data_IF_023268221288
#
_entry.id   IF_023268221288
#
_cell.length_a   1.000
_cell.length_b   1.000
_cell.length_c   1.000
_cell.angle_alpha   90.00
_cell.angle_beta   90.00
_cell.angle_gamma   90.00
#
_symmetry.space_group_name_H-M   'P 1'
#
loop_
_entity.id
_entity.type
_entity.pdbx_description
1 polymer ?
#
# COMPACT_ATOMS: atom_id res chain seq x y z
N UNK A 1 9.73 8.36 -16.92
CA UNK A 1 8.60 7.86 -15.95
C UNK A 1 9.07 6.89 -15.66
N UNK A 2 9.16 5.78 -14.49
CA UNK A 2 9.12 4.83 -14.16
C UNK A 2 8.02 3.54 -14.09
N UNK A 3 7.73 2.74 -14.94
CA UNK A 3 6.63 1.64 -15.08
C UNK A 3 5.84 1.64 -13.92
N UNK A 4 4.80 1.54 -13.24
CA UNK A 4 3.56 1.49 -11.87
C UNK A 4 3.97 0.53 -11.63
N UNK A 5 3.96 0.03 -10.24
CA UNK A 5 4.32 -1.32 -9.43
C UNK A 5 3.24 -1.58 -9.05
N UNK A 6 2.85 -3.02 -7.97
CA UNK A 6 1.77 -2.92 -7.42
C UNK A 6 2.49 -2.91 -6.10
N UNK A 7 1.16 -2.62 -5.11
CA UNK A 7 1.29 -2.04 -3.29
C UNK A 7 0.07 -3.61 -3.27
N UNK A 8 0.27 -4.31 -2.08
CA UNK A 8 -0.56 -5.03 -1.46
C UNK A 8 -1.21 -4.70 -0.48
N UNK A 9 -2.31 -4.56 0.34
CA UNK A 9 -2.84 -3.82 1.46
C UNK A 9 -3.40 -6.11 1.81
N UNK A 10 -2.49 -6.34 3.16
CA UNK A 10 -3.76 -7.61 3.62
C UNK A 10 -4.82 -6.79 4.25
N UNK A 11 -5.72 -7.77 4.07
CA UNK A 11 -7.00 -7.85 5.38
C UNK A 11 -6.43 -7.32 6.75
N UNK A 12 -7.17 -6.92 7.60
CA UNK A 12 -7.47 -7.32 9.21
C UNK A 12 -6.70 -8.29 9.57
N UNK A 13 -5.37 -8.57 10.11
CA UNK A 13 -5.07 -9.99 10.65
C UNK A 13 -4.88 -10.05 11.81
N UNK A 14 -4.98 -11.40 12.38
CA UNK A 14 -4.97 -11.41 13.59
C UNK A 14 -3.70 -12.87 13.55
N UNK A 15 -2.42 -13.19 14.41
CA UNK A 15 -2.29 -14.78 14.47
C UNK A 15 -2.95 -15.76 14.47
N UNK A 16 -4.04 -16.31 14.41
CA UNK A 16 -4.74 -17.42 13.96
C UNK A 16 -4.88 -17.60 12.29
N UNK A 17 -5.38 -16.20 11.67
CA UNK A 17 -4.99 -16.50 10.17
C UNK A 17 -3.82 -16.47 9.60
N UNK A 18 -2.80 -16.20 10.23
CA UNK A 18 -1.64 -16.95 9.83
C UNK A 18 -1.42 -18.19 8.58
N UNK A 19 -2.23 -19.03 9.46
CA UNK A 19 -1.68 -20.12 8.80
C UNK A 19 -2.33 -20.89 7.26
N UNK A 20 -3.54 -19.51 7.02
CA UNK A 20 -4.06 -19.51 5.69
C UNK A 20 -3.79 -18.62 5.05
N UNK A 21 -3.55 -17.36 5.70
CA UNK A 21 -2.73 -16.45 4.77
C UNK A 21 -1.41 -16.20 4.43
N UNK A 22 -0.45 -16.84 5.03
CA UNK A 22 0.61 -16.67 4.91
C UNK A 22 1.20 -17.24 3.77
N UNK A 23 0.75 -18.85 3.29
CA UNK A 23 0.81 -19.63 2.03
C UNK A 23 0.50 -18.25 0.46
N UNK A 24 -0.96 -18.41 0.87
CA UNK A 24 -1.32 -17.30 -0.44
C UNK A 24 -0.55 -15.82 -0.66
N UNK A 25 0.21 -15.31 1.07
CA UNK A 25 0.80 -13.90 0.61
C UNK A 25 2.09 -14.05 -0.14
N UNK A 26 3.16 -15.44 0.33
CA UNK A 26 4.15 -15.79 -0.41
C UNK A 26 3.55 -16.12 -1.77
N UNK A 27 2.54 -16.41 -2.71
CA UNK A 27 2.00 -16.94 -3.83
C UNK A 27 1.78 -15.76 -4.45
N UNK A 28 1.06 -14.98 -3.43
CA UNK A 28 0.47 -13.57 -4.52
C UNK A 28 1.91 -12.63 -4.56
N UNK A 29 2.80 -12.68 -3.46
CA UNK A 29 4.21 -11.98 -3.86
C UNK A 29 5.19 -12.43 -4.99
N UNK A 30 4.99 -13.71 -5.22
CA UNK A 30 6.10 -14.25 -6.43
C UNK A 30 5.49 -14.18 -7.42
N UNK A 31 4.01 -13.76 -8.09
CA UNK A 31 3.30 -13.43 -8.87
C UNK A 31 3.70 -12.68 -10.06
N UNK A 32 4.01 -11.32 -9.27
CA UNK A 32 4.01 -10.32 -10.41
C UNK A 32 5.04 -9.25 -9.86
N UNK A 33 4.96 -8.14 -10.21
CA UNK A 33 5.62 -6.88 -9.77
C UNK A 33 5.80 -6.54 -8.36
N UNK A 34 5.28 -6.93 -7.59
CA UNK A 34 5.06 -6.09 -5.98
C UNK A 34 6.21 -5.08 -5.75
N UNK A 35 6.22 -3.94 -5.07
CA UNK A 35 7.23 -3.36 -4.51
C UNK A 35 6.98 -3.62 -2.90
N UNK A 36 5.26 -3.22 -2.42
CA UNK A 36 5.09 -3.19 -1.10
C UNK A 36 4.02 -3.94 -0.86
N UNK A 37 3.92 -3.81 0.18
CA UNK A 37 2.91 -4.55 1.50
C UNK A 37 2.75 -3.92 2.53
N UNK A 38 1.63 -3.47 2.65
CA UNK A 38 0.73 -2.70 4.03
C UNK A 38 0.36 -3.82 4.85
N UNK A 39 0.65 -4.03 5.86
CA UNK A 39 0.06 -5.43 7.16
C UNK A 39 -0.48 -4.10 7.49
N UNK A 40 -2.10 -4.65 7.89
CA UNK A 40 -2.79 -4.23 8.84
C UNK A 40 -3.53 -5.25 9.81
N UNK A 41 -2.99 -4.88 10.68
CA UNK A 41 -3.67 -5.56 12.28
C UNK A 41 -4.72 -5.54 12.96
N UNK A 42 -5.61 -6.44 12.94
CA UNK A 42 -7.18 -6.48 13.77
C UNK A 42 -6.91 -6.39 14.84
N UNK A 43 -7.57 -5.41 15.91
CA UNK A 43 -7.64 -5.04 17.09
C UNK A 43 -7.29 -6.78 18.32
N UNK A 44 -6.37 -6.28 19.04
CA UNK A 44 -5.91 -6.92 19.67
C UNK A 44 -4.58 -8.50 19.16
N UNK A 45 -4.71 -7.87 18.17
CA UNK A 45 -3.63 -8.54 17.46
C UNK A 45 -2.18 -9.00 17.47
N UNK A 46 -1.40 -10.14 17.90
CA UNK A 46 0.01 -10.23 18.26
C UNK A 46 0.38 -9.84 17.35
N UNK A 47 0.69 -8.83 17.47
CA UNK A 47 1.47 -7.58 16.18
C UNK A 47 2.93 -8.51 15.78
N UNK A 48 3.65 -8.91 17.11
CA UNK A 48 4.86 -9.45 16.62
C UNK A 48 4.96 -10.53 15.79
N UNK A 49 3.60 -11.59 16.23
CA UNK A 49 3.84 -12.87 15.34
C UNK A 49 3.47 -12.79 14.25
N UNK A 50 2.35 -12.15 14.06
CA UNK A 50 1.81 -11.61 12.14
C UNK A 50 2.96 -10.97 11.44
N UNK A 51 3.53 -9.81 11.80
CA UNK A 51 4.15 -8.72 11.04
C UNK A 51 6.03 -10.24 11.16
N UNK A 52 5.91 -10.85 12.05
CA UNK A 52 7.45 -11.43 12.20
C UNK A 52 7.31 -12.43 10.87
N UNK A 53 6.26 -13.16 11.20
CA UNK A 53 6.20 -14.14 9.89
C UNK A 53 5.94 -13.84 8.37
N UNK A 54 5.46 -12.78 7.97
CA UNK A 54 5.15 -11.90 6.47
C UNK A 54 6.08 -10.85 6.82
N UNK A 55 7.26 -10.47 7.27
CA UNK A 55 8.51 -9.87 7.27
C UNK A 55 9.25 -10.89 6.44
N UNK A 56 9.57 -12.34 7.02
CA UNK A 56 10.12 -12.93 6.26
C UNK A 56 9.92 -13.40 4.55
N UNK A 57 8.42 -13.77 4.91
CA UNK A 57 8.42 -13.99 3.35
C UNK A 57 8.31 -12.64 2.47
N UNK A 58 8.38 -11.37 2.85
CA UNK A 58 8.30 -10.44 2.13
C UNK A 58 10.18 -10.09 1.79
N UNK A 59 10.80 -10.31 3.01
CA UNK A 59 12.30 -10.32 2.48
C UNK A 59 12.81 -11.28 1.39
N UNK A 60 12.02 -12.55 1.42
CA UNK A 60 12.55 -13.94 0.44
C UNK A 60 11.96 -13.15 -0.64
N UNK A 61 11.17 -11.97 -1.08
CA UNK A 61 10.84 -12.09 -2.37
C UNK A 61 11.24 -10.39 -2.90
N UNK A 62 11.82 -9.70 -1.79
CA UNK A 62 12.63 -8.59 -2.19
C UNK A 62 11.00 -7.75 -2.40
N UNK A 63 10.60 -7.59 -1.40
CA UNK A 63 9.14 -6.67 -0.91
C UNK A 63 9.35 -5.78 0.62
N UNK A 64 8.81 -4.48 0.60
CA UNK A 64 9.43 -3.46 1.08
C UNK A 64 7.81 -4.12 1.62
N UNK A 65 7.93 -4.51 3.54
CA UNK A 65 6.42 -4.27 4.11
C UNK A 65 6.26 -3.22 4.96
N UNK A 66 5.36 -2.86 5.20
CA UNK A 66 4.86 -1.11 6.14
C UNK A 66 3.52 -2.23 6.90
N UNK A 67 3.62 -1.38 7.87
CA UNK A 67 2.78 -1.66 9.07
C UNK A 67 1.99 -0.32 9.56
N UNK A 68 0.66 -0.18 9.32
CA UNK A 68 -0.24 0.53 9.45
C UNK A 68 -0.33 1.18 10.57
N UNK A 69 -0.55 2.53 11.06
CA UNK A 69 -0.73 3.35 12.07
C UNK A 69 0.47 3.35 12.88
N UNK A 70 1.22 2.45 13.16
CA UNK A 70 2.08 2.63 13.95
C UNK A 70 3.60 2.64 13.47
N UNK A 71 4.20 4.27 13.88
CA UNK A 71 5.24 4.03 13.63
C UNK A 71 6.73 3.37 14.28
N UNK A 72 6.51 3.50 15.94
CA UNK A 72 6.89 2.50 17.00
C UNK A 72 6.75 1.43 17.12
N UNK A 73 6.02 0.62 16.39
CA UNK A 73 6.09 -0.55 16.14
C UNK A 73 6.46 -1.34 15.42
N UNK A 74 6.69 -0.22 13.84
CA UNK A 74 7.36 -0.33 12.45
C UNK A 74 8.87 -0.75 12.87
N UNK A 75 9.55 0.58 13.52
CA UNK A 75 10.98 0.42 14.16
C UNK A 75 11.30 -0.69 15.05
N UNK A 76 10.18 -1.13 16.23
CA UNK A 76 10.45 -2.62 16.60
C UNK A 76 10.83 -3.67 16.59
N UNK A 77 10.11 -3.73 14.91
CA UNK A 77 9.58 -4.88 14.73
C UNK A 77 10.45 -5.43 13.16
N UNK A 78 11.30 -4.04 13.06
CA UNK A 78 12.27 -4.10 11.91
C UNK A 78 11.48 -3.90 10.49
N UNK A 79 10.12 -3.46 10.30
CA UNK A 79 9.26 -3.33 9.03
C UNK A 79 10.04 -2.07 8.43
N UNK A 80 9.80 -2.21 7.04
CA UNK A 80 10.94 -1.27 6.23
C UNK A 80 10.16 0.03 6.18
N UNK A 81 9.01 0.24 6.87
CA UNK A 81 8.10 1.47 6.77
C UNK A 81 6.77 1.41 7.73
N UNK A 82 5.96 2.43 7.84
CA UNK A 82 4.82 2.65 8.26
C UNK A 82 4.16 3.49 7.34
N UNK A 83 2.56 3.30 6.87
CA UNK A 83 1.69 4.38 6.63
C UNK A 83 0.72 4.77 7.34
N UNK A 84 0.44 5.87 7.55
CA UNK A 84 -0.44 6.99 8.44
C UNK A 84 -1.22 7.71 8.21
N UNK A 85 -1.74 8.10 8.83
CA UNK A 85 -2.95 9.54 8.34
C UNK A 85 -2.12 10.58 7.82
N UNK A 86 -2.73 11.34 7.62
CA UNK A 86 -2.10 13.03 6.78
C UNK A 86 -1.63 13.79 8.28
N UNK A 87 -1.83 13.95 9.11
CA UNK A 87 -1.47 14.51 10.37
C UNK A 87 -1.02 14.01 11.26
N UNK A 88 -0.12 12.44 11.10
CA UNK A 88 0.93 11.82 11.84
C UNK A 88 2.11 11.24 11.03
N UNK A 89 1.88 12.50 9.59
CA UNK A 89 3.42 12.01 9.08
C UNK A 89 4.50 12.80 9.51
N UNK A 90 4.22 13.91 10.18
CA UNK A 90 5.19 14.83 10.95
C UNK A 90 6.29 13.53 11.93
N UNK A 91 5.18 13.59 12.82
CA UNK A 91 6.40 12.53 14.08
C UNK A 91 6.36 11.39 13.66
N UNK A 92 5.78 10.48 12.24
CA UNK A 92 6.35 9.17 11.83
C UNK A 92 7.90 9.71 11.01
N UNK A 93 7.94 10.70 10.67
CA UNK A 93 9.18 11.17 10.02
C UNK A 93 9.93 11.29 11.22
N UNK A 94 10.07 11.92 12.23
CA UNK A 94 10.57 12.22 13.18
C UNK A 94 11.22 11.21 13.56
N UNK A 95 9.94 10.29 14.13
CA UNK A 95 10.57 8.92 15.33
C UNK A 95 11.29 7.84 14.26
N UNK A 96 11.04 7.88 13.12
CA UNK A 96 11.68 7.01 12.08
C UNK A 96 13.40 7.40 11.33
N UNK A 97 13.57 8.85 11.76
CA UNK A 97 14.88 9.22 11.60
C UNK A 97 15.02 9.30 9.84
N UNK A 98 14.36 9.39 8.83
CA UNK A 98 14.90 9.10 7.68
C UNK A 98 15.35 7.18 6.94
N UNK A 99 15.50 6.68 7.96
CA UNK A 99 15.90 5.28 7.92
C UNK A 99 14.54 4.28 6.95
N UNK A 100 13.32 4.81 7.23
CA UNK A 100 12.35 4.11 6.70
C UNK A 100 11.79 4.90 6.44
N UNK A 101 10.30 4.15 5.19
CA UNK A 101 9.84 4.20 4.57
C UNK A 101 8.51 4.96 5.24
N UNK A 102 8.07 6.60 5.07
CA UNK A 102 7.08 6.54 5.58
C UNK A 102 5.76 7.31 4.59
N UNK A 103 4.76 6.74 4.34
CA UNK A 103 3.43 6.55 3.50
C UNK A 103 2.49 7.76 4.35
N UNK A 104 1.74 8.34 3.71
CA UNK A 104 0.23 9.32 3.97
C UNK A 104 -0.74 8.30 3.32
N UNK A 105 -2.03 8.29 4.32
CA UNK A 105 -2.93 7.97 3.86
C UNK A 105 -4.16 9.15 4.36
N UNK A 106 -5.48 8.60 4.34
CA UNK A 106 -6.41 9.16 4.90
C UNK A 106 -7.03 10.79 4.31
N UNK A 107 -6.43 10.88 3.05
CA UNK A 107 -6.38 12.08 2.27
C UNK A 107 -7.41 12.51 1.90
N UNK A 108 -7.99 13.27 2.62
CA UNK A 108 -9.89 13.36 2.31
C UNK A 108 -10.16 15.25 1.25
N UNK A 109 -9.25 15.69 1.86
CA UNK A 109 -8.75 16.86 1.18
C UNK A 109 -7.14 16.78 0.45
N UNK A 110 -7.51 18.05 -0.88
CA UNK A 110 -5.94 17.89 -1.36
C UNK A 110 -4.95 18.77 -0.46
N UNK A 111 -5.43 19.33 0.14
CA UNK A 111 -4.59 20.16 1.39
C UNK A 111 -4.09 19.19 2.26
N UNK A 112 -4.70 17.88 2.95
CA UNK A 112 -4.22 17.30 3.74
C UNK A 112 -2.77 16.24 3.09
N UNK A 113 -3.01 16.25 1.56
CA UNK A 113 -2.04 15.16 0.71
C UNK A 113 -0.75 16.62 0.59
N UNK A 114 -1.23 18.07 0.06
CA UNK A 114 0.14 18.62 0.06
C UNK A 114 0.67 18.92 1.60
N UNK A 115 -0.19 19.18 2.44
CA UNK A 115 0.52 18.97 3.79
C UNK A 115 1.08 17.77 4.14
N UNK A 116 0.75 16.73 3.65
CA UNK A 116 1.56 15.23 4.17
C UNK A 116 2.73 15.40 3.06
N UNK A 117 2.90 15.85 1.73
CA UNK A 117 4.20 15.94 0.83
C UNK A 117 5.26 16.91 1.83
N UNK A 118 4.42 17.99 2.35
CA UNK A 118 5.38 18.86 2.94
C UNK A 118 6.20 18.48 4.51
N UNK A 119 5.61 17.64 5.32
CA UNK A 119 5.53 17.40 6.24
C UNK A 119 6.75 15.88 5.88
N UNK A 120 7.34 15.59 4.43
CA UNK A 120 8.09 14.69 3.59
C UNK A 120 7.46 13.38 3.86
N UNK A 121 6.17 12.94 3.67
CA UNK A 121 5.82 11.45 3.53
C UNK A 121 6.66 11.00 1.97
N UNK A 122 7.30 9.88 1.75
CA UNK A 122 8.02 9.12 1.02
C UNK A 122 7.05 9.01 -0.12
N UNK A 123 5.72 8.96 0.18
CA UNK A 123 4.75 8.51 -0.91
C UNK A 123 3.11 9.20 -0.60
N UNK A 124 2.23 9.64 -1.31
CA UNK A 124 0.68 9.46 -0.85
C UNK A 124 -0.20 8.76 -1.53
N UNK A 125 -1.27 8.23 -0.59
CA UNK A 125 -2.25 6.85 -1.14
C UNK A 125 -3.66 7.56 -1.14
N UNK A 126 -4.42 7.42 -2.22
CA UNK A 126 -5.60 7.84 -2.68
C UNK A 126 -6.33 6.81 -2.55
N UNK A 127 -7.79 7.16 -2.29
CA UNK A 127 -8.19 5.57 -1.78
C UNK A 127 -7.72 4.77 -0.61
N UNK A 128 -8.70 3.99 -0.16
CA UNK A 128 -8.63 3.44 0.02
C UNK A 128 -9.52 2.02 0.61
N UNK A 129 -9.57 0.73 1.20
CA UNK A 129 -10.54 -0.19 1.70
C UNK A 129 -11.26 0.20 2.51
N UNK A 130 -13.02 0.08 1.81
CA UNK A 130 -13.85 0.67 3.08
C UNK A 130 -13.81 1.92 3.02
N UNK A 131 -13.51 2.95 2.81
CA UNK A 131 -13.64 4.42 2.90
C UNK A 131 -13.95 4.81 1.44
N UNK A 132 -15.26 5.75 1.42
CA UNK A 132 -15.31 6.23 0.27
C UNK A 132 -14.31 7.92 0.48
N UNK A 133 -13.48 7.93 -1.11
CA UNK A 133 -14.49 8.55 -1.83
C UNK A 133 -14.58 7.31 -3.18
N UNK A 134 -15.61 8.05 -4.53
CA UNK A 134 -15.97 7.08 -5.53
C UNK A 134 -14.53 7.39 -6.06
N UNK A 135 -14.54 5.88 -6.80
CA UNK A 135 -13.16 5.86 -7.89
C UNK A 135 -13.13 7.29 -8.91
N UNK A 136 -14.22 7.68 -9.02
CA UNK A 136 -13.97 9.12 -10.13
C UNK A 136 -13.18 9.90 -9.05
N UNK A 137 -13.37 9.91 -7.80
CA UNK A 137 -13.02 11.25 -6.69
C UNK A 137 -11.64 10.57 -6.65
N UNK A 138 -10.81 8.90 -6.61
CA UNK A 138 -9.62 8.69 -6.42
C UNK A 138 -9.45 9.04 -7.93
N UNK A 139 -10.04 8.85 -9.34
CA UNK A 139 -9.02 9.09 -10.47
C UNK A 139 -8.51 10.71 -10.04
N UNK A 140 -9.67 11.10 -10.32
CA UNK A 140 -9.39 12.90 -10.28
C UNK A 140 -8.10 13.71 -9.38
N UNK A 141 -7.98 12.72 -7.91
CA UNK A 141 -7.35 12.96 -7.07
C UNK A 141 -5.66 12.74 -7.65
N UNK A 142 -5.05 11.37 -8.55
CA UNK A 142 -4.44 10.74 -8.76
C UNK A 142 -3.65 11.69 -10.03
N UNK A 143 -4.52 11.61 -10.66
CA UNK A 143 -4.31 12.49 -12.29
C UNK A 143 -3.78 14.42 -11.72
N UNK A 144 -4.59 14.72 -10.83
CA UNK A 144 -4.23 16.16 -10.43
C UNK A 144 -2.71 15.84 -9.32
N UNK A 145 -2.60 14.89 -8.32
CA UNK A 145 -1.31 15.22 -7.87
C UNK A 145 -0.45 14.83 -8.54
N UNK A 146 0.10 13.86 -9.84
CA UNK A 146 1.00 13.06 -10.51
C UNK A 146 1.27 14.76 -11.69
N UNK A 147 0.22 15.58 -11.54
CA UNK A 147 0.52 16.87 -13.07
C UNK A 147 1.56 17.68 -12.22
N UNK A 148 1.22 17.70 -10.76
CA UNK A 148 2.15 19.11 -10.06
C UNK A 148 3.25 18.21 -9.26
N UNK A 149 3.22 17.54 -8.63
CA UNK A 149 4.07 16.89 -7.23
C UNK A 149 4.82 15.88 -7.98
N UNK A 150 6.26 15.61 -7.19
CA UNK A 150 7.34 14.85 -7.76
C UNK A 150 7.38 13.73 -6.92
N UNK A 151 5.96 13.64 -5.49
CA UNK A 151 5.90 12.60 -4.48
C UNK A 151 5.58 11.64 -4.92
N UNK A 152 6.08 9.95 -5.28
CA UNK A 152 5.08 9.04 -5.64
C UNK A 152 3.27 8.89 -5.17
N UNK A 153 2.88 8.78 -5.97
CA UNK A 153 1.32 8.62 -5.21
C UNK A 153 1.06 7.53 -5.74
N UNK A 154 0.46 6.63 -4.58
CA UNK A 154 -0.24 5.06 -4.70
C UNK A 154 -1.74 5.41 -4.95
N UNK A 155 -2.62 4.54 -5.79
CA UNK A 155 -3.89 4.76 -6.09
C UNK A 155 -4.66 3.41 -5.45
N UNK A 156 -5.17 3.33 -4.41
CA UNK A 156 -6.32 2.15 -4.70
C UNK A 156 -6.95 2.32 -5.93
N UNK A 157 -6.84 0.86 -6.00
CA UNK A 157 -8.27 0.15 -7.16
C UNK A 157 -9.06 -1.29 -5.87
N UNK A 158 -10.20 -0.82 -6.25
CA UNK A 158 -11.23 -1.54 -5.78
C UNK A 158 -11.57 -2.91 -6.38
N UNK A 159 -11.29 -2.78 -7.86
CA UNK A 159 -11.72 -4.14 -8.41
C UNK A 159 -10.16 -3.68 -9.25
N UNK A 160 -9.89 -5.23 -10.11
CA UNK A 160 -9.18 -5.04 -11.34
C UNK A 160 -9.18 -3.82 -12.46
N UNK A 161 -10.89 -3.49 -12.71
CA UNK A 161 -10.93 -2.72 -13.89
C UNK A 161 -10.65 -1.41 -13.73
N UNK A 162 -10.08 -1.16 -12.43
CA UNK A 162 -9.28 0.28 -11.96
C UNK A 162 -8.34 0.61 -11.96
N UNK A 163 -7.51 -0.45 -12.39
CA UNK A 163 -5.95 -0.35 -12.80
C UNK A 163 -5.77 0.32 -13.62
N UNK A 164 -6.17 -0.06 -14.97
CA UNK A 164 -5.63 0.59 -16.07
C UNK A 164 -5.74 2.12 -16.03
N UNK A 165 -7.48 2.66 -15.79
CA UNK A 165 -7.54 4.00 -15.92
C UNK A 165 -6.66 4.57 -14.25
N UNK A 166 -6.69 3.90 -13.23
CA UNK A 166 -5.76 4.73 -12.40
C UNK A 166 -4.01 4.89 -12.94
N UNK A 167 -3.59 4.36 -13.56
CA UNK A 167 -2.40 4.21 -14.56
C UNK A 167 -2.27 5.32 -15.61
N UNK A 168 -3.25 5.27 -16.14
CA UNK A 168 -3.23 6.38 -17.33
C UNK A 168 -3.19 8.04 -16.64
N UNK A 169 -3.92 7.53 -15.36
CA UNK A 169 -3.99 8.91 -14.95
C UNK A 169 -2.31 9.40 -14.31
N UNK A 170 -1.59 8.44 -14.32
CA UNK A 170 -0.46 8.99 -13.20
C UNK A 170 0.16 8.36 -12.35
N UNK A 171 -0.72 7.20 -12.03
CA UNK A 171 -0.16 6.57 -10.43
C UNK A 171 1.09 6.01 -10.67
N UNK A 172 1.86 6.33 -9.62
CA UNK A 172 3.25 5.42 -9.36
C UNK A 172 3.21 4.14 -9.16
N UNK A 173 2.24 3.68 -8.23
CA UNK A 173 1.70 2.28 -7.71
C UNK A 173 0.02 2.16 -7.58
N UNK A 174 -0.18 1.05 -7.68
CA UNK A 174 -1.78 0.61 -7.77
C UNK A 174 -1.92 -0.41 -6.29
N UNK A 175 -2.62 0.18 -5.43
CA UNK A 175 -2.78 -0.48 -4.02
C UNK A 175 -4.25 -1.67 -4.76
N UNK A 176 -3.99 -2.61 -4.15
CA UNK A 176 -5.53 -3.54 -4.25
C UNK A 176 -5.07 -4.25 -2.57
N UNK A 177 -6.50 -4.92 -2.57
CA UNK A 177 -6.78 -5.89 -1.45
C UNK A 177 -7.74 -7.05 -1.56
N UNK A 178 -8.97 -6.35 -1.42
CA UNK A 178 -9.81 -6.93 -2.13
C UNK A 178 -9.82 -8.03 -3.13
N UNK A 179 -9.63 -7.27 -4.22
CA UNK A 179 -9.24 -7.90 -5.81
C UNK A 179 -8.56 -8.89 -5.18
N UNK A 180 -7.41 -8.93 -5.03
CA UNK A 180 -6.36 -10.31 -4.65
C UNK A 180 -6.62 -11.42 -3.50
N UNK A 181 -7.39 -10.24 -2.50
CA UNK A 181 -7.34 -11.67 -1.45
C UNK A 181 -8.72 -12.64 -1.02
N UNK A 182 -10.15 -12.32 -1.78
CA UNK A 182 -11.02 -12.71 -1.93
C UNK A 182 -11.12 -13.51 -3.56
N UNK A 183 -10.43 -13.41 -4.34
CA UNK A 183 -9.98 -14.14 -5.39
C UNK A 183 -9.70 -15.39 -5.30
N UNK A 184 -10.01 -15.98 -6.11
CA UNK A 184 -9.93 -17.67 -5.67
C UNK A 184 -8.21 -18.08 -6.24
N UNK A 185 -7.58 -17.23 -6.59
CA UNK A 185 -6.09 -17.60 -6.70
C UNK A 185 -5.72 -16.12 -6.37
N UNK A 186 -4.94 -15.76 -5.59
CA UNK A 186 -4.18 -14.50 -4.93
C UNK A 186 -3.14 -14.59 -6.29
N UNK A 187 -2.59 -15.79 -6.67
CA UNK A 187 -1.13 -15.29 -7.48
C UNK A 187 -1.66 -14.97 -8.87
N UNK A 188 -3.17 -15.44 -9.22
CA UNK A 188 -3.34 -15.17 -10.71
C UNK A 188 -4.43 -13.60 -10.61
N UNK A 189 -4.91 -13.28 -9.58
CA UNK A 189 -5.30 -11.56 -9.78
C UNK A 189 -4.32 -11.04 -9.56
N UNK A 190 -2.66 -10.94 -9.10
CA UNK A 190 -1.50 -10.13 -9.16
C UNK A 190 -0.78 -10.01 -10.65
N UNK A 191 -0.73 -11.90 -10.91
CA UNK A 191 -0.74 -11.70 -12.52
C UNK A 191 -1.53 -10.62 -13.44
N UNK A 192 -2.63 -11.02 -13.11
CA UNK A 192 -3.60 -10.35 -14.28
C UNK A 192 -3.69 -8.85 -13.89
N UNK A 193 -3.38 -8.22 -12.47
CA UNK A 193 -3.19 -6.84 -12.36
C UNK A 193 -1.71 -6.54 -12.96
N UNK A 194 -0.52 -7.07 -13.07
CA UNK A 194 0.38 -6.61 -13.68
C UNK A 194 0.48 -6.77 -14.92
N UNK A 195 -0.54 -7.65 -15.36
CA UNK A 195 -0.54 -7.50 -17.03
C UNK A 195 -1.17 -6.09 -17.58
N UNK A 196 -2.13 -5.70 -16.29
CA UNK A 196 -3.03 -4.41 -16.76
C UNK A 196 -1.73 -2.87 -16.29
N UNK A 197 -0.79 -3.16 -15.61
CA UNK A 197 0.37 -2.00 -15.24
C UNK A 197 0.88 -1.68 -16.83
N UNK A 198 0.98 -2.73 -17.57
CA UNK A 198 1.79 -3.17 -18.73
C UNK A 198 0.92 -2.51 -19.60
N UNK A 199 -0.07 -2.43 -19.78
CA UNK A 199 -1.14 -1.34 -20.60
C UNK A 199 -1.41 0.18 -20.52
N UNK A 200 0.49 0.50 -21.00
CA UNK A 200 -0.02 2.08 -21.35
C UNK A 200 -0.75 2.25 -22.62
N UNK A 201 -1.89 3.42 -22.65
CA UNK A 201 -2.59 3.88 -23.73
C UNK A 201 -1.89 4.42 -24.57
#
# INVERSE_FOLDING_TARGET
>A
MSNPRLYLLTPALNADDLAAFAPRFAEALGAGDVASALVRLAPGAEARRVVGALLEIAAAHDVALLIEHDARLAARLGADGVHVEAGQVAEAVESLKSQRIVGAGGLHLRDDAMSAGEAGADYVMFGEPGVSPSFEATLERVGWWAEIFEAPCVAYAASLGEVAPLVAAGADFIALESAVWEAASAAEAVRAATQLLARRP
#
